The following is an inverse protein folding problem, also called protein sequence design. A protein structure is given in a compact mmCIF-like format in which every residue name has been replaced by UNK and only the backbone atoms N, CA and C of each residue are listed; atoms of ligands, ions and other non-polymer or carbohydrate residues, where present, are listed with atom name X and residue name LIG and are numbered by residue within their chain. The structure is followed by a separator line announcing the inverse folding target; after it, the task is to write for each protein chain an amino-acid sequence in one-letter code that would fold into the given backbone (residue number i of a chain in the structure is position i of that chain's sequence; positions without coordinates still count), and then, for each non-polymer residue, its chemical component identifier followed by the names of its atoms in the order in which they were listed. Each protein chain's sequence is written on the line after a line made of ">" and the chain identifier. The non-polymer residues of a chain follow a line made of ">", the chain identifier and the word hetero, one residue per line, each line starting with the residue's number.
data_IF_986180922606
#
_entry.id   IF_986180922606
#
_cell.length_a   1.000
_cell.length_b   1.000
_cell.length_c   1.000
_cell.angle_alpha   90.00
_cell.angle_beta   90.00
_cell.angle_gamma   90.00
#
_symmetry.space_group_name_H-M   'P 1'
#
loop_
_entity.id
_entity.type
_entity.pdbx_description
1 polymer ?
#
# COMPACT_ATOMS: atom_id res chain seq x y z
N UNK A 1 21.60 -14.55 3.53
CA UNK A 1 22.53 -13.36 2.95
C UNK A 1 23.71 -13.12 2.51
N UNK A 2 24.72 -13.70 2.64
CA UNK A 2 26.09 -13.39 2.42
C UNK A 2 25.93 -13.78 0.67
N UNK A 3 25.34 -15.14 0.52
CA UNK A 3 25.50 -15.28 -0.84
C UNK A 3 24.68 -14.84 -2.32
N UNK A 4 23.21 -14.32 -1.62
CA UNK A 4 22.13 -12.69 -2.26
C UNK A 4 23.14 -12.00 -1.86
N UNK A 5 23.65 -11.25 -0.81
CA UNK A 5 24.35 -10.16 -1.77
C UNK A 5 25.76 -10.27 -2.40
N UNK A 6 26.61 -11.23 -2.59
CA UNK A 6 26.87 -11.34 -3.48
C UNK A 6 26.89 -11.85 -4.40
N UNK A 7 25.31 -12.28 -5.30
CA UNK A 7 25.02 -12.25 -6.49
C UNK A 7 24.52 -11.27 -6.74
N UNK A 8 24.25 -9.95 -6.09
CA UNK A 8 23.34 -8.56 -6.10
C UNK A 8 24.90 -7.63 -6.73
N UNK A 9 25.76 -7.71 -5.57
CA UNK A 9 27.25 -7.44 -6.22
C UNK A 9 27.89 -7.75 -7.46
N UNK A 10 27.69 -9.13 -7.71
CA UNK A 10 28.45 -9.95 -9.21
C UNK A 10 27.88 -8.78 -10.14
N UNK A 11 26.14 -8.98 -10.00
CA UNK A 11 25.38 -7.48 -10.81
C UNK A 11 25.31 -6.59 -11.04
N UNK A 12 26.02 -5.71 -10.12
CA UNK A 12 25.77 -4.70 -9.88
C UNK A 12 27.31 -4.27 -10.50
N UNK A 13 28.22 -5.02 -10.69
CA UNK A 13 29.89 -5.07 -11.27
C UNK A 13 29.13 -5.03 -13.08
N UNK A 14 28.27 -5.01 -13.66
CA UNK A 14 27.70 -4.81 -14.94
C UNK A 14 28.18 -3.36 -15.12
N UNK A 15 27.56 -2.49 -14.69
CA UNK A 15 28.20 -1.24 -14.49
C UNK A 15 29.37 -0.75 -15.22
N UNK A 16 30.24 -1.61 -15.08
CA UNK A 16 32.26 -1.65 -15.78
C UNK A 16 31.72 -2.41 -16.83
N UNK A 17 30.77 -1.53 -17.93
CA UNK A 17 30.99 -2.64 -19.48
C UNK A 17 32.24 -2.16 -20.50
N UNK A 18 33.17 -2.95 -21.22
CA UNK A 18 33.77 -2.87 -21.73
C UNK A 18 35.18 -3.14 -21.30
N UNK A 19 35.06 -3.62 -19.88
CA UNK A 19 36.35 -4.16 -18.68
C UNK A 19 36.90 -5.40 -19.04
N UNK A 20 38.07 -5.50 -18.61
CA UNK A 20 38.84 -6.93 -18.26
C UNK A 20 37.72 -7.87 -17.83
N UNK A 21 37.00 -7.49 -16.66
CA UNK A 21 36.05 -8.17 -16.08
C UNK A 21 34.60 -8.71 -16.16
N UNK A 22 34.58 -8.11 -17.51
CA UNK A 22 32.76 -8.11 -18.09
C UNK A 22 32.62 -9.82 -18.55
N UNK A 23 33.41 -10.08 -19.03
CA UNK A 23 33.55 -12.21 -19.01
C UNK A 23 33.63 -12.96 -18.31
N UNK A 24 34.21 -12.25 -17.09
CA UNK A 24 33.62 -13.46 -16.11
C UNK A 24 32.50 -12.99 -15.41
N UNK A 25 31.97 -11.39 -15.44
CA UNK A 25 30.72 -11.07 -14.48
C UNK A 25 29.85 -12.04 -15.17
N UNK A 26 29.31 -11.76 -16.89
CA UNK A 26 28.50 -12.41 -17.78
C UNK A 26 28.51 -13.83 -17.29
N UNK A 27 29.55 -14.55 -17.19
CA UNK A 27 29.71 -16.36 -16.45
C UNK A 27 29.02 -16.49 -15.63
N UNK A 28 29.40 -15.82 -14.44
CA UNK A 28 28.88 -15.61 -13.27
C UNK A 28 27.32 -15.62 -12.97
N UNK A 29 27.11 -14.36 -13.72
CA UNK A 29 25.85 -14.27 -13.61
C UNK A 29 24.97 -15.46 -14.34
N UNK A 30 25.25 -15.70 -15.98
CA UNK A 30 24.86 -17.21 -16.71
C UNK A 30 24.70 -18.03 -15.68
N UNK A 31 25.86 -18.52 -15.06
CA UNK A 31 25.88 -19.84 -13.55
C UNK A 31 24.89 -19.20 -12.91
N UNK A 32 24.65 -18.03 -12.02
CA UNK A 32 23.38 -18.17 -11.12
C UNK A 32 22.06 -18.38 -11.71
N UNK A 33 21.73 -17.99 -12.71
CA UNK A 33 20.42 -18.00 -13.91
C UNK A 33 20.08 -19.62 -13.93
N UNK A 34 21.48 -20.65 -14.75
CA UNK A 34 21.08 -21.77 -14.94
C UNK A 34 21.21 -22.32 -13.73
N UNK A 35 21.56 -22.20 -12.58
CA UNK A 35 21.56 -22.76 -11.11
C UNK A 35 20.07 -22.91 -10.47
N UNK A 36 19.81 -21.71 -10.18
CA UNK A 36 18.61 -21.52 -9.35
C UNK A 36 17.34 -21.05 -10.38
N UNK A 37 16.22 -21.00 -9.40
CA UNK A 37 15.08 -20.73 -10.01
C UNK A 37 14.59 -19.31 -9.60
N UNK A 38 13.85 -18.44 -10.35
CA UNK A 38 13.30 -17.03 -9.83
C UNK A 38 12.55 -17.71 -8.05
N UNK A 39 11.96 -18.95 -8.53
CA UNK A 39 10.69 -19.01 -7.06
C UNK A 39 11.30 -20.62 -6.92
N UNK A 40 11.46 -20.68 -5.76
CA UNK A 40 11.81 -22.12 -4.76
C UNK A 40 13.84 -22.30 -4.29
N UNK A 41 13.78 -23.28 -5.33
CA UNK A 41 15.33 -23.42 -5.35
C UNK A 41 16.52 -22.39 -5.76
N UNK A 42 17.12 -21.48 -4.58
CA UNK A 42 17.93 -20.35 -4.88
C UNK A 42 17.20 -19.03 -5.36
N UNK A 43 16.26 -19.12 -4.86
CA UNK A 43 14.90 -17.55 -5.30
C UNK A 43 15.76 -16.48 -4.88
N UNK A 44 15.69 -16.16 -3.74
CA UNK A 44 16.83 -15.38 -3.11
C UNK A 44 17.79 -14.97 -3.58
N UNK A 45 18.92 -15.60 -3.93
CA UNK A 45 20.00 -15.39 -4.70
C UNK A 45 19.74 -15.29 -6.29
N UNK A 46 18.91 -15.94 -7.13
CA UNK A 46 18.38 -15.36 -8.24
C UNK A 46 17.47 -14.45 -8.37
N UNK A 47 16.67 -13.86 -7.31
CA UNK A 47 16.67 -12.53 -7.63
C UNK A 47 17.15 -11.45 -7.48
N UNK A 48 18.01 -11.47 -6.30
CA UNK A 48 18.96 -10.23 -6.29
C UNK A 48 20.11 -10.25 -7.09
N UNK A 49 20.18 -11.30 -8.10
CA UNK A 49 21.28 -10.88 -9.24
C UNK A 49 19.94 -10.27 -9.80
N UNK A 50 19.05 -10.67 -10.63
CA UNK A 50 17.68 -10.59 -11.62
C UNK A 50 17.55 -8.96 -11.17
N UNK A 51 16.99 -8.63 -10.22
CA UNK A 51 16.83 -7.59 -9.78
C UNK A 51 18.36 -6.15 -10.26
N UNK A 52 19.07 -6.49 -9.83
CA UNK A 52 20.32 -5.52 -10.13
C UNK A 52 20.56 -5.65 -11.53
N UNK A 53 20.68 -6.80 -12.11
CA UNK A 53 21.15 -6.50 -13.77
C UNK A 53 20.42 -6.40 -14.59
N UNK A 54 19.00 -6.41 -14.39
CA UNK A 54 17.84 -5.88 -14.95
C UNK A 54 17.99 -3.87 -14.67
N UNK A 55 19.36 -3.30 -14.37
CA UNK A 55 19.56 -2.21 -14.51
C UNK A 55 20.18 -1.61 -14.77
N UNK A 56 20.98 -2.99 -15.29
CA UNK A 56 22.58 -2.34 -16.32
C UNK A 56 22.57 -3.43 -17.06
N UNK A 57 21.64 -3.90 -17.69
CA UNK A 57 21.76 -4.93 -18.85
C UNK A 57 20.25 -5.49 -19.40
N UNK A 58 20.24 -5.74 -20.98
CA UNK A 58 19.66 -5.87 -21.71
C UNK A 58 19.00 -7.51 -20.74
N UNK A 59 17.80 -8.02 -20.45
CA UNK A 59 17.00 -8.92 -19.78
C UNK A 59 17.60 -10.49 -21.11
N UNK A 60 17.45 -9.87 -21.98
CA UNK A 60 17.96 -10.73 -23.52
C UNK A 60 18.91 -11.77 -23.09
N UNK A 61 20.34 -10.98 -22.80
CA UNK A 61 21.76 -11.44 -22.44
C UNK A 61 21.86 -12.68 -21.48
N UNK A 62 20.65 -12.67 -20.67
CA UNK A 62 20.36 -13.67 -19.41
C UNK A 62 19.46 -14.61 -19.63
N UNK A 63 18.40 -14.12 -20.67
CA UNK A 63 17.26 -15.20 -20.73
C UNK A 63 16.23 -14.92 -19.56
N UNK A 64 16.57 -13.90 -18.71
CA UNK A 64 15.58 -13.40 -17.71
C UNK A 64 14.12 -12.57 -17.89
N UNK A 65 13.99 -12.47 -19.31
CA UNK A 65 13.37 -11.23 -19.79
C UNK A 65 11.83 -11.94 -19.39
N UNK A 66 10.21 -11.32 -19.06
CA UNK A 66 9.00 -11.80 -18.18
C UNK A 66 9.22 -12.48 -17.14
N UNK A 67 10.16 -12.82 -16.33
CA UNK A 67 10.96 -13.60 -15.12
C UNK A 67 9.29 -12.78 -14.17
N UNK A 68 9.38 -11.49 -14.48
CA UNK A 68 8.14 -10.66 -12.86
C UNK A 68 6.61 -11.81 -13.48
N UNK A 69 6.38 -11.87 -14.82
CA UNK A 69 4.83 -12.16 -14.96
C UNK A 69 5.10 -13.99 -14.39
N UNK A 70 5.81 -14.84 -14.68
CA UNK A 70 6.22 -15.88 -14.51
C UNK A 70 6.63 -16.52 -12.50
N UNK A 71 6.86 -15.52 -12.04
CA UNK A 71 6.97 -15.23 -10.43
C UNK A 71 6.07 -14.99 -10.10
N UNK A 72 5.13 -13.43 -10.62
CA UNK A 72 3.55 -13.68 -9.97
C UNK A 72 2.55 -14.99 -10.37
N UNK A 73 2.78 -15.63 -11.30
CA UNK A 73 1.82 -16.66 -11.66
C UNK A 73 2.52 -17.71 -10.55
N UNK A 74 3.83 -17.85 -9.99
CA UNK A 74 4.07 -19.02 -9.26
C UNK A 74 3.99 -18.70 -7.84
N UNK A 75 4.10 -17.41 -7.18
CA UNK A 75 4.08 -17.12 -5.64
C UNK A 75 2.26 -16.52 -5.74
N UNK A 76 1.94 -15.85 -6.49
CA UNK A 76 0.33 -15.37 -5.78
C UNK A 76 -1.03 -16.61 -7.12
N UNK A 77 -0.56 -17.58 -6.97
CA UNK A 77 -1.44 -19.17 -7.75
C UNK A 77 -2.16 -18.68 -7.98
N UNK A 78 -2.89 -18.84 -6.64
CA UNK A 78 -4.60 -18.72 -6.21
C UNK A 78 -4.94 -17.72 -6.67
N UNK A 79 -6.29 -17.95 -7.38
CA UNK A 79 -7.28 -16.75 -7.96
C UNK A 79 -8.51 -17.19 -7.22
N UNK A 80 -9.04 -15.66 -6.39
CA UNK A 80 -10.29 -15.92 -5.88
C UNK A 80 -11.28 -14.53 -6.09
N UNK A 81 -12.56 -14.91 -6.75
CA UNK A 81 -13.22 -13.32 -6.88
C UNK A 81 -14.26 -13.29 -5.89
N UNK A 82 -13.94 -11.85 -4.56
CA UNK A 82 -15.02 -11.55 -4.34
C UNK A 82 -16.31 -11.36 -4.72
N UNK A 83 -16.02 -9.86 -5.78
CA UNK A 83 -17.10 -9.67 -6.45
C UNK A 83 -16.97 -8.85 -8.04
N UNK A 84 -16.98 -8.10 -8.36
CA UNK A 84 -17.24 -7.68 -9.53
C UNK A 84 -16.14 -6.25 -9.42
N UNK A 85 -15.72 -6.19 -8.28
CA UNK A 85 -14.57 -4.74 -7.28
C UNK A 85 -13.48 -5.48 -6.57
N UNK A 86 -13.92 -6.59 -6.35
CA UNK A 86 -12.55 -7.13 -5.62
C UNK A 86 -12.20 -8.50 -6.08
N UNK A 87 -10.96 -8.41 -6.19
CA UNK A 87 -10.28 -9.88 -6.48
C UNK A 87 -8.82 -10.40 -5.77
N UNK A 88 -8.37 -11.45 -5.00
CA UNK A 88 -7.54 -11.75 -4.76
C UNK A 88 -7.05 -13.10 -5.14
N UNK A 89 -5.21 -12.88 -5.43
CA UNK A 89 -4.24 -13.39 -6.00
C UNK A 89 -3.96 -13.85 -4.41
N UNK A 90 -3.49 -15.21 -3.90
CA UNK A 90 -2.46 -15.49 -3.05
C UNK A 90 -1.55 -16.44 -3.37
N UNK A 91 -1.15 -16.86 -2.14
CA UNK A 91 0.42 -17.73 -2.35
C UNK A 91 -0.16 -19.15 -1.81
N UNK A 92 -1.08 -18.81 -0.42
CA UNK A 92 -1.18 -20.23 0.67
C UNK A 92 -2.62 -20.03 1.35
N UNK A 93 -3.50 -19.15 0.98
CA UNK A 93 -4.40 -19.25 1.83
C UNK A 93 -5.83 -20.18 1.38
N UNK A 94 -6.52 -20.60 2.57
CA UNK A 94 -8.01 -21.60 2.47
C UNK A 94 -9.18 -20.90 2.42
N UNK A 95 -9.96 -21.56 1.94
CA UNK A 95 -11.10 -21.41 1.09
C UNK A 95 -12.02 -20.43 1.79
N UNK A 96 -12.11 -20.83 3.42
CA UNK A 96 -12.18 -20.28 4.89
C UNK A 96 -11.56 -18.69 4.77
N UNK A 97 -10.28 -18.52 4.68
CA UNK A 97 -9.95 -17.52 4.95
C UNK A 97 -10.05 -16.31 3.78
N UNK A 98 -10.36 -17.54 2.34
CA UNK A 98 -10.51 -16.21 1.23
C UNK A 98 -11.75 -15.48 1.81
N UNK A 99 -12.92 -16.40 1.63
CA UNK A 99 -13.92 -16.17 2.33
C UNK A 99 -14.38 -14.86 3.56
N UNK A 100 -13.45 -15.01 4.16
CA UNK A 100 -13.80 -14.29 5.18
C UNK A 100 -12.70 -12.89 5.42
N UNK A 101 -12.03 -12.83 4.19
CA UNK A 101 -11.06 -11.95 3.75
C UNK A 101 -12.04 -11.04 2.69
N UNK A 102 -13.16 -11.17 1.69
CA UNK A 102 -14.04 -10.94 1.39
C UNK A 102 -15.22 -10.25 1.79
N UNK A 103 -15.46 -11.08 3.09
CA UNK A 103 -16.74 -10.26 3.87
C UNK A 103 -16.22 -9.40 4.31
N UNK A 104 -15.05 -9.68 5.22
CA UNK A 104 -14.89 -7.87 5.90
C UNK A 104 -14.49 -7.05 5.01
N UNK A 105 -13.42 -7.45 3.58
CA UNK A 105 -13.18 -6.11 2.73
C UNK A 105 -14.89 -5.38 2.35
N UNK A 106 -15.83 -6.77 2.29
CA UNK A 106 -17.04 -5.92 1.99
C UNK A 106 -18.02 -5.44 2.93
N UNK A 107 -17.87 -5.88 4.18
CA UNK A 107 -18.17 -4.84 5.21
C UNK A 107 -17.93 -3.15 5.19
N UNK A 108 -16.61 -3.65 4.85
CA UNK A 108 -15.68 -1.99 5.15
C UNK A 108 -16.10 -1.35 3.94
N UNK A 109 -16.51 -1.84 2.59
CA UNK A 109 -17.01 -0.77 1.56
C UNK A 109 -18.58 0.00 1.47
N UNK A 110 -19.02 -1.21 2.66
CA UNK A 110 -20.68 -0.53 2.70
C UNK A 110 -20.70 0.87 3.80
N UNK A 111 -19.74 0.65 5.29
CA UNK A 111 -19.28 1.40 5.74
C UNK A 111 -18.27 2.28 5.40
N UNK A 112 -17.43 2.78 4.71
CA UNK A 112 -16.97 3.72 4.16
C UNK A 112 -17.74 4.79 3.31
N UNK A 113 -18.59 3.81 2.32
CA UNK A 113 -19.61 4.66 1.34
C UNK A 113 -20.69 5.16 2.51
N UNK A 114 -20.85 4.43 3.52
CA UNK A 114 -22.48 4.86 4.18
C UNK A 114 -21.76 6.27 5.17
N UNK A 115 -20.80 6.09 5.51
CA UNK A 115 -19.78 7.06 6.56
C UNK A 115 -19.63 8.72 5.46
N UNK A 116 -19.17 8.55 4.42
CA UNK A 116 -18.48 9.43 3.63
C UNK A 116 -19.42 10.16 2.48
N UNK A 117 -20.73 9.14 2.50
CA UNK A 117 -21.90 9.36 1.76
C UNK A 117 -21.46 9.80 0.15
N UNK A 118 -20.49 8.56 -0.07
CA UNK A 118 -20.04 8.67 -2.09
C UNK A 118 -20.74 8.88 -2.68
N UNK A 119 -21.93 7.84 -2.46
CA UNK A 119 -23.23 7.41 -3.57
C UNK A 119 -22.26 6.34 -4.16
N UNK A 120 -21.34 5.40 -3.84
CA UNK A 120 -20.80 4.48 -4.82
C UNK A 120 -20.15 4.51 -5.98
N UNK A 121 -20.12 6.73 -5.94
CA UNK A 121 -19.57 7.39 -7.23
C UNK A 121 -18.21 7.72 -7.02
N UNK A 122 -17.48 7.17 -8.19
CA UNK A 122 -15.82 7.34 -7.97
C UNK A 122 -15.87 8.87 -8.15
N UNK A 123 -14.22 9.76 -7.84
CA UNK A 123 -13.87 10.52 -8.33
C UNK A 123 -13.74 10.93 -9.86
N UNK A 124 -13.65 12.08 -10.66
CA UNK A 124 -14.04 12.31 -12.20
C UNK A 124 -12.39 11.57 -12.35
N UNK A 125 -12.64 10.88 -13.86
CA UNK A 125 -11.59 10.40 -14.46
C UNK A 125 -10.81 8.80 -13.94
N UNK A 126 -10.72 8.22 -12.87
CA UNK A 126 -11.03 7.22 -12.55
C UNK A 126 -11.30 5.56 -12.89
N UNK A 127 -10.45 5.41 -13.99
CA UNK A 127 -10.62 4.12 -14.82
C UNK A 127 -10.64 2.68 -14.04
N UNK A 128 -10.34 2.66 -12.62
CA UNK A 128 -10.10 1.65 -11.99
C UNK A 128 -11.65 0.65 -12.19
N UNK A 129 -11.34 -0.54 -12.19
CA UNK A 129 -12.39 -1.50 -12.22
C UNK A 129 -12.45 -2.45 -11.11
N UNK A 130 -11.42 -2.62 -10.73
CA UNK A 130 -11.29 -3.87 -9.43
C UNK A 130 -10.24 -3.54 -8.31
N UNK A 131 -9.86 -3.49 -6.94
CA UNK A 131 -8.77 -3.85 -6.53
C UNK A 131 -7.89 -5.29 -6.54
N UNK A 132 -7.22 -5.44 -6.94
CA UNK A 132 -6.50 -6.24 -6.96
C UNK A 132 -5.58 -6.46 -5.30
N UNK A 133 -6.16 -7.60 -4.51
CA UNK A 133 -5.67 -8.08 -3.61
C UNK A 133 -4.34 -9.10 -3.74
N UNK A 134 -3.16 -8.73 -3.19
CA UNK A 134 -2.37 -9.93 -3.39
C UNK A 134 -1.86 -10.35 -2.41
N UNK A 135 -1.88 -11.68 -1.40
CA UNK A 135 -1.86 -12.07 -0.15
C UNK A 135 -0.68 -12.89 -0.06
N UNK A 136 0.66 -12.61 0.21
CA UNK A 136 1.82 -13.20 0.48
C UNK A 136 1.89 -14.50 1.76
N UNK A 137 2.53 -15.88 1.85
CA UNK A 137 1.88 -16.38 2.91
C UNK A 137 2.69 -16.12 3.93
N UNK A 138 3.40 -15.50 3.61
CA UNK A 138 4.56 -14.95 5.32
C UNK A 138 5.04 -13.57 4.79
N UNK A 139 5.78 -13.17 6.12
CA UNK A 139 6.17 -11.79 6.19
C UNK A 139 7.78 -11.86 4.99
N UNK A 140 8.33 -13.24 5.68
CA UNK A 140 9.54 -13.36 4.67
C UNK A 140 9.23 -13.58 2.88
N UNK A 141 8.19 -14.64 2.30
CA UNK A 141 7.67 -14.24 1.39
C UNK A 141 7.14 -12.88 0.53
N UNK A 142 6.53 -12.29 1.38
CA UNK A 142 6.60 -10.82 1.12
C UNK A 142 8.06 -9.99 1.03
N UNK A 143 8.56 -9.66 1.62
CA UNK A 143 9.67 -9.39 2.12
C UNK A 143 10.50 -9.83 1.08
N UNK A 144 10.74 -11.27 0.24
CA UNK A 144 11.37 -11.76 -0.91
C UNK A 144 10.83 -11.15 -2.17
N UNK A 145 9.94 -11.38 -2.55
CA UNK A 145 8.75 -11.48 -3.62
C UNK A 145 7.85 -10.21 -4.41
N UNK A 146 7.93 -9.21 -3.01
CA UNK A 146 6.60 -7.99 -3.01
C UNK A 146 7.65 -7.05 -4.46
N UNK A 147 8.91 -6.81 -3.47
CA UNK A 147 9.72 -5.85 -4.24
C UNK A 147 10.11 -6.10 -5.72
N UNK A 148 10.35 -7.91 -5.96
CA UNK A 148 10.46 -7.66 -7.42
C UNK A 148 9.04 -7.89 -8.71
N UNK A 149 8.16 -7.81 -7.90
CA UNK A 149 6.46 -8.40 -8.41
C UNK A 149 6.33 -6.64 -8.50
N UNK A 150 6.30 -5.89 -7.46
CA UNK A 150 5.30 -4.80 -7.39
C UNK A 150 6.35 -3.14 -7.50
N UNK A 151 7.59 -3.65 -7.19
CA UNK A 151 8.53 -2.24 -7.53
C UNK A 151 8.23 -1.52 -5.99
N UNK A 152 7.89 -2.29 -5.26
CA UNK A 152 7.52 -1.61 -3.48
C UNK A 152 8.80 -2.20 -2.60
N UNK A 153 8.78 -1.15 -1.54
CA UNK A 153 9.37 -1.10 -0.71
C UNK A 153 8.04 -1.91 0.82
N UNK A 154 9.11 -3.45 1.13
CA UNK A 154 8.70 -4.28 2.25
C UNK A 154 8.51 -3.87 3.70
N UNK A 155 8.97 -3.03 4.22
CA UNK A 155 9.41 -2.61 5.25
C UNK A 155 8.18 -1.61 6.04
N UNK A 156 6.76 -2.55 5.77
CA UNK A 156 5.55 -2.01 5.95
C UNK A 156 4.31 -3.67 6.26
N UNK A 157 3.29 -3.56 6.75
CA UNK A 157 2.37 -4.70 7.30
C UNK A 157 1.78 -4.77 5.86
N UNK A 158 1.89 -4.03 4.69
CA UNK A 158 1.13 -3.69 3.25
C UNK A 158 1.29 -2.38 2.87
N UNK A 159 0.78 -2.23 1.25
CA UNK A 159 0.55 -1.26 0.67
C UNK A 159 -0.67 -0.87 0.05
N UNK A 160 -1.34 -0.02 -0.46
CA UNK A 160 -2.17 0.25 -1.31
C UNK A 160 -1.55 1.18 -2.06
N UNK A 161 -1.39 0.32 -3.43
CA UNK A 161 -0.80 0.80 -5.23
C UNK A 161 -1.67 1.13 -5.77
N UNK A 162 -1.97 2.27 -5.80
CA UNK A 162 -2.98 3.20 -7.11
C UNK A 162 -2.87 3.16 -8.21
N UNK A 163 -1.45 3.26 -8.53
CA UNK A 163 -1.11 3.40 -9.87
C UNK A 163 -1.65 4.66 -10.66
N UNK A 164 -1.86 4.66 -11.76
CA UNK A 164 -2.21 6.32 -12.54
C UNK A 164 -3.79 5.63 -13.18
N UNK A 165 -5.00 6.47 -12.17
CA UNK A 165 -6.37 6.16 -12.16
C UNK A 165 -6.85 6.67 -13.69
N UNK A 166 -6.41 7.62 -13.79
CA UNK A 166 -6.56 8.24 -15.48
C UNK A 166 -6.06 7.47 -16.51
N UNK A 167 -5.62 6.59 -16.59
CA UNK A 167 -5.13 5.71 -17.34
C UNK A 167 -6.10 4.20 -17.98
N UNK A 168 -6.42 4.29 -18.67
CA UNK A 168 -7.57 3.11 -19.19
C UNK A 168 -6.49 1.79 -18.93
N UNK A 169 -7.20 0.60 -18.35
CA UNK A 169 -6.13 -0.47 -18.06
C UNK A 169 -5.54 -0.83 -16.74
N UNK A 170 -5.58 0.95 -16.02
CA UNK A 170 -4.83 0.79 -14.33
C UNK A 170 -5.41 -0.17 -13.84
N UNK A 171 -4.42 -0.95 -13.01
CA UNK A 171 -4.79 -1.85 -11.91
C UNK A 171 -4.28 -1.35 -10.56
N UNK A 172 -5.07 -1.26 -9.90
CA UNK A 172 -5.39 -0.62 -8.62
C UNK A 172 -4.40 -2.31 -7.69
N UNK A 173 -3.72 -2.30 -6.68
CA UNK A 173 -3.00 -2.97 -5.99
C UNK A 173 -3.77 -3.18 -5.01
N UNK A 174 -4.04 -4.12 -4.02
CA UNK A 174 -3.37 -4.22 -2.37
C UNK A 174 -2.39 -4.94 -2.06
N UNK A 175 -1.26 -5.10 -1.69
CA UNK A 175 -0.52 -6.25 -1.49
C UNK A 175 0.06 -6.44 0.03
N UNK A 176 -0.13 -7.50 0.67
CA UNK A 176 0.64 -7.44 1.82
C UNK A 176 0.53 -9.03 2.10
N UNK A 177 0.48 -9.67 3.79
CA UNK A 177 1.05 -10.74 3.86
C UNK A 177 0.32 -11.82 5.19
N UNK A 178 -0.10 -13.03 5.03
CA UNK A 178 -0.54 -13.34 6.59
C UNK A 178 0.22 -13.81 7.46
N UNK A 179 -0.18 -12.98 8.59
CA UNK A 179 0.67 -13.29 9.70
C UNK A 179 -0.53 -13.26 11.20
N UNK A 180 0.47 -14.38 11.61
CA UNK A 180 -0.35 -14.97 12.96
C UNK A 180 -0.64 -14.27 14.08
N UNK A 181 -0.77 -12.93 13.87
CA UNK A 181 -0.88 -11.85 14.86
C UNK A 181 -2.38 -10.70 14.31
N UNK A 182 -2.16 -11.25 12.83
CA UNK A 182 -3.46 -10.11 12.29
C UNK A 182 -4.88 -10.91 12.91
N UNK A 183 -5.85 -10.28 12.16
CA UNK A 183 -7.37 -10.83 12.32
C UNK A 183 -7.81 -12.45 12.22
N UNK A 184 -8.03 -13.44 13.40
CA UNK A 184 -7.99 -14.45 13.27
C UNK A 184 -8.53 -15.88 12.01
N UNK A 185 -10.01 -14.66 11.71
CA UNK A 185 -10.64 -15.15 10.26
C UNK A 185 -9.83 -15.37 9.07
N UNK A 186 -9.12 -14.23 8.91
CA UNK A 186 -8.34 -14.10 7.40
C UNK A 186 -6.83 -13.86 7.61
N UNK A 187 -6.60 -13.69 9.00
CA UNK A 187 -5.13 -13.73 8.71
C UNK A 187 -4.38 -12.68 8.24
N UNK A 188 -4.97 -11.39 7.19
CA UNK A 188 -4.22 -10.77 6.42
C UNK A 188 -3.80 -9.81 7.50
N UNK A 189 -2.62 -9.18 7.51
CA UNK A 189 -2.48 -7.99 8.07
C UNK A 189 -2.81 -6.44 7.16
N UNK A 190 -3.56 -5.99 8.14
CA UNK A 190 -3.74 -4.49 7.97
C UNK A 190 -4.83 -4.89 6.51
N UNK A 191 -5.78 -5.20 6.36
CA UNK A 191 -6.59 -5.69 5.34
C UNK A 191 -7.78 -4.55 5.39
N UNK A 192 -8.34 -4.51 6.54
CA UNK A 192 -9.20 -3.10 6.38
C UNK A 192 -9.03 -1.91 6.15
N UNK A 193 -8.04 -1.64 7.38
CA UNK A 193 -6.71 -0.29 6.35
C UNK A 193 -6.21 -0.11 5.45
N UNK A 194 -5.73 -0.72 4.78
CA UNK A 194 -5.56 -0.45 3.43
C UNK A 194 -6.50 -0.73 2.37
N UNK A 195 -7.59 -1.57 2.31
CA UNK A 195 -8.87 -1.25 1.96
C UNK A 195 -9.36 -0.34 1.69
N UNK A 196 -9.53 0.44 3.31
CA UNK A 196 -9.52 2.04 3.32
C UNK A 196 -9.17 3.03 2.30
N UNK A 197 -7.35 3.05 2.16
CA UNK A 197 -7.01 3.57 1.24
C UNK A 197 -7.55 3.84 -0.65
N UNK A 198 -7.52 2.46 -0.64
CA UNK A 198 -8.24 2.01 -2.13
C UNK A 198 -9.72 2.68 -2.77
N UNK A 199 -10.66 2.65 -1.13
CA UNK A 199 -11.68 3.68 -1.12
C UNK A 199 -11.27 5.01 -1.07
N UNK A 200 -10.61 5.47 -0.31
CA UNK A 200 -10.15 6.84 -0.13
C UNK A 200 -9.37 7.21 -1.38
N UNK A 201 -9.04 6.80 -2.28
CA UNK A 201 -8.32 7.13 -3.55
C UNK A 201 -9.14 7.01 -4.31
N UNK A 202 -10.29 6.68 -4.31
CA UNK A 202 -11.13 6.09 -6.02
C UNK A 202 -12.47 7.07 -5.55
N UNK A 203 -12.63 7.11 -4.13
CA UNK A 203 -14.05 7.85 -4.26
C UNK A 203 -13.97 9.56 -3.41
N UNK A 204 -12.65 9.42 -2.58
CA UNK A 204 -12.35 10.93 -1.87
C UNK A 204 -11.10 11.64 -2.49
N UNK A 205 -10.55 11.34 -2.92
CA UNK A 205 -9.26 11.81 -3.18
C UNK A 205 -9.63 11.88 -5.33
N UNK A 206 -9.18 12.97 -5.77
CA UNK A 206 -9.52 12.97 -7.05
C UNK A 206 -7.61 12.72 -7.89
N UNK A 207 -7.32 12.11 -8.56
CA UNK A 207 -6.03 12.00 -9.15
C UNK A 207 -5.55 10.65 -8.81
N UNK A 208 -4.28 10.29 -8.75
CA UNK A 208 -3.12 9.60 -8.02
C UNK A 208 -2.67 9.95 -6.79
N UNK A 209 -2.08 8.73 -6.27
CA UNK A 209 -1.63 9.19 -4.91
C UNK A 209 -0.42 10.88 -4.92
N UNK A 210 0.04 11.05 -6.27
CA UNK A 210 1.07 12.11 -6.19
C UNK A 210 -0.23 13.62 -6.35
N UNK A 211 -1.15 13.45 -6.83
CA UNK A 211 -1.78 14.75 -7.06
C UNK A 211 -2.57 15.96 -6.33
N UNK A 212 -2.36 14.88 -4.42
CA UNK A 212 -2.84 16.20 -3.77
C UNK A 212 -1.45 17.21 -3.40
N UNK A 213 -1.28 18.77 -3.65
CA UNK A 213 -0.51 19.56 -3.50
C UNK A 213 -0.43 20.40 -2.13
N UNK A 214 -1.26 19.50 -1.43
CA UNK A 214 -1.10 20.24 0.11
C UNK A 214 -1.16 18.75 0.85
N UNK A 215 -0.79 18.75 2.50
CA UNK A 215 -0.97 17.78 3.41
C UNK A 215 -2.05 17.40 3.80
N UNK A 216 -2.14 15.97 3.06
CA UNK A 216 -3.54 15.03 3.42
C UNK A 216 -2.79 14.02 3.85
N UNK A 217 -1.70 13.51 4.55
CA UNK A 217 -1.64 12.50 5.45
C UNK A 217 -2.34 12.27 7.12
N UNK A 218 -2.80 13.31 7.21
CA UNK A 218 -3.41 12.97 8.74
C UNK A 218 -4.83 12.63 8.35
N UNK A 219 -5.70 12.88 6.72
CA UNK A 219 -6.81 12.55 6.22
C UNK A 219 -6.69 10.74 6.28
N UNK A 220 -5.88 11.07 5.22
CA UNK A 220 -5.78 9.44 4.06
C UNK A 220 -5.11 8.24 5.50
N UNK A 221 -4.47 8.50 6.42
CA UNK A 221 -4.23 7.78 7.43
C UNK A 221 -5.04 7.45 8.32
N UNK A 222 -5.50 8.95 8.85
CA UNK A 222 -6.79 8.92 9.84
C UNK A 222 -7.90 8.43 9.38
N UNK A 223 -8.65 8.27 7.82
CA UNK A 223 -9.74 7.84 7.70
C UNK A 223 -9.51 6.51 7.50
N UNK A 224 -8.25 5.93 7.08
CA UNK A 224 -7.95 4.49 7.25
C UNK A 224 -7.77 4.18 8.22
N UNK A 225 -7.67 4.45 9.73
CA UNK A 225 -7.44 3.78 11.22
C UNK A 225 -9.21 3.91 11.34
N UNK A 226 -9.43 5.41 10.88
CA UNK A 226 -10.90 5.46 12.08
C UNK A 226 -12.02 4.57 11.03
N UNK A 227 -12.23 4.19 10.07
CA UNK A 227 -13.00 3.57 9.42
C UNK A 227 -12.58 2.09 9.91
N UNK A 228 -11.86 1.75 9.70
CA UNK A 228 -11.08 0.15 10.10
C UNK A 228 -11.04 -0.35 11.50
N UNK A 229 -10.68 0.76 12.50
CA UNK A 229 -11.08 0.85 14.20
C UNK A 229 -12.36 1.03 14.41
N UNK A 230 -13.43 1.83 14.26
CA UNK A 230 -14.46 2.83 14.74
C UNK A 230 -13.49 3.10 16.15
N UNK A 231 -14.65 2.13 17.47
CA UNK A 231 -13.88 2.51 18.51
C UNK A 231 -13.04 1.76 19.40
N UNK A 232 -12.58 0.64 18.29
CA UNK A 232 -12.08 -0.24 18.97
C UNK A 232 -10.08 0.07 18.83
N UNK A 233 -9.59 1.21 18.69
CA UNK A 233 -8.46 1.28 18.74
C UNK A 233 -7.95 1.92 20.53
N UNK A 234 -7.06 0.89 20.92
CA UNK A 234 -7.01 1.28 22.37
C UNK A 234 -5.43 1.82 22.09
N UNK A 235 -4.56 1.65 20.81
CA UNK A 235 -3.81 2.87 21.06
C UNK A 235 -3.41 4.07 21.02
N UNK A 236 -4.40 4.68 20.45
CA UNK A 236 -4.93 5.73 20.02
C UNK A 236 -5.57 5.96 21.76
N UNK A 237 -6.22 5.60 22.72
CA UNK A 237 -6.89 5.91 23.64
C UNK A 237 -5.95 6.08 24.76
N UNK A 238 -4.27 5.43 24.70
CA UNK A 238 -3.05 5.13 25.27
C UNK A 238 -2.89 6.50 25.34
N UNK A 239 -2.19 7.12 24.01
CA UNK A 239 -1.57 7.92 23.49
C UNK A 239 -2.39 9.42 23.72
N UNK A 240 -3.79 9.44 24.46
CA UNK A 240 -4.35 10.46 24.98
C UNK A 240 -3.92 10.81 26.43
N UNK A 241 -3.98 9.33 26.90
CA UNK A 241 -3.81 9.04 28.88
C UNK A 241 -1.74 9.08 28.54
N UNK A 242 -0.80 9.25 27.74
CA UNK A 242 0.63 9.74 28.20
C UNK A 242 0.65 10.64 28.04
N UNK A 243 -0.08 11.95 27.97
CA UNK A 243 0.15 13.59 27.80
C UNK A 243 0.79 14.05 26.40
N UNK A 244 1.14 12.93 25.58
CA UNK A 244 1.47 13.95 24.13
C UNK A 244 0.04 14.17 23.77
N UNK A 245 0.31 15.53 22.97
CA UNK A 245 -0.58 15.83 22.39
C UNK A 245 -0.38 16.98 21.55
N UNK A 246 -0.36 16.93 20.29
CA UNK A 246 -0.57 17.49 19.15
C UNK A 246 -1.88 18.21 18.94
N UNK A 247 -1.43 19.75 18.60
CA UNK A 247 -2.71 20.76 18.02
C UNK A 247 -3.19 20.31 16.63
N UNK A 248 -4.72 20.78 16.47
CA UNK A 248 -4.91 20.09 15.34
C UNK A 248 -4.31 20.77 14.34
N UNK A 249 -3.69 21.91 14.16
CA UNK A 249 -2.33 22.70 12.97
C UNK A 249 -1.35 21.48 12.67
N UNK A 250 -0.86 21.10 13.79
CA UNK A 250 0.25 20.04 13.74
C UNK A 250 -0.62 19.01 13.18
N UNK A 251 -1.41 18.58 13.69
CA UNK A 251 -2.41 17.54 12.77
C UNK A 251 -2.02 17.47 11.38
N UNK A 252 -2.98 18.83 10.80
CA UNK A 252 -3.11 18.90 9.75
C UNK A 252 -2.00 19.29 8.51
N UNK A 253 -0.91 19.65 9.27
CA UNK A 253 0.36 19.35 8.46
C UNK A 253 1.37 18.15 8.75
N UNK A 254 0.58 17.29 9.12
CA UNK A 254 1.22 15.74 8.93
C UNK A 254 1.64 15.23 7.68
N UNK A 255 3.24 15.47 7.36
CA UNK A 255 3.47 14.81 6.33
C UNK A 255 4.34 12.99 6.95
N UNK A 256 5.01 12.57 5.73
CA UNK A 256 5.69 11.11 6.17
C UNK A 256 7.40 11.46 6.63
N UNK A 257 7.50 12.83 6.19
CA UNK A 257 9.00 13.14 6.97
C UNK A 257 9.08 13.52 7.79
N UNK A 258 10.33 12.44 8.91
CA UNK A 258 10.61 12.15 9.57
C UNK A 258 9.97 11.10 10.50
N UNK A 259 9.01 10.30 10.27
CA UNK A 259 8.01 9.74 10.55
C UNK A 259 7.66 9.34 12.14
N UNK A 260 6.81 9.81 12.49
CA UNK A 260 5.82 9.70 13.32
C UNK A 260 4.79 9.55 13.69
N UNK A 261 5.35 7.95 13.91
CA UNK A 261 3.95 6.72 14.10
C UNK A 261 2.73 7.19 14.94
N UNK A 262 3.16 8.09 16.11
CA UNK A 262 2.11 8.49 16.63
C UNK A 262 0.93 9.75 16.22
N UNK A 263 1.74 10.28 15.86
CA UNK A 263 1.15 12.10 14.75
C UNK A 263 0.24 11.39 13.55
N UNK A 264 0.79 10.36 12.58
CA UNK A 264 0.52 9.86 11.77
C UNK A 264 -0.20 8.76 11.54
N UNK A 265 -0.74 8.15 12.75
CA UNK A 265 -1.88 6.82 12.62
C UNK A 265 -2.70 7.48 13.67
N UNK A 266 -2.58 7.65 15.25
CA UNK A 266 -3.41 7.61 16.26
C UNK A 266 -3.95 8.89 16.08
N UNK A 267 -3.30 10.17 16.30
CA UNK A 267 -3.46 11.14 16.15
C UNK A 267 -4.26 11.78 14.81
N UNK A 268 -4.09 11.46 13.85
CA UNK A 268 -4.59 11.19 12.82
C UNK A 268 -5.95 10.63 13.01
N UNK A 269 -6.30 9.48 13.58
CA UNK A 269 -7.56 8.59 13.46
C UNK A 269 -8.46 9.86 14.61
N UNK A 270 -7.87 9.93 15.74
CA UNK A 270 -8.37 11.01 16.80
C UNK A 270 -8.82 12.44 16.34
N UNK A 271 -8.17 12.98 15.19
CA UNK A 271 -8.73 13.83 14.31
C UNK A 271 -9.55 14.05 12.89
N UNK A 272 -10.12 12.63 12.74
CA UNK A 272 -10.30 12.59 11.77
C UNK A 272 -11.97 12.38 12.47
N UNK A 273 -11.74 11.17 13.69
CA UNK A 273 -13.07 10.68 14.29
C UNK A 273 -13.74 12.40 14.90
N UNK A 274 -12.83 13.23 15.53
CA UNK A 274 -13.46 14.72 16.47
C UNK A 274 -13.98 14.93 14.55
N UNK A 275 -13.47 15.79 13.71
CA UNK A 275 -14.61 16.01 12.65
C UNK A 275 -15.90 15.01 12.29
N UNK A 276 -16.08 13.67 12.34
CA UNK A 276 -16.83 12.78 12.16
C UNK A 276 -17.94 13.33 13.17
N UNK A 277 -17.61 13.16 14.38
CA UNK A 277 -18.49 12.97 15.55
C UNK A 277 -19.03 14.50 16.18
N UNK A 278 -18.35 15.55 15.77
CA UNK A 278 -18.72 17.03 16.07
C UNK A 278 -18.97 17.57 15.10
N UNK A 279 -18.27 17.62 14.00
CA UNK A 279 -18.50 18.70 12.75
C UNK A 279 -18.78 17.67 11.53
N UNK A 280 -19.27 16.94 11.69
CA UNK A 280 -19.66 15.92 10.12
C UNK A 280 -20.55 17.08 8.66
N UNK A 281 -20.89 18.22 8.96
CA UNK A 281 -21.05 18.74 8.13
C UNK A 281 -19.82 19.67 7.40
N UNK A 282 -18.86 19.44 8.21
CA UNK A 282 -17.49 20.57 7.75
C UNK A 282 -17.06 19.67 6.85
N UNK A 283 -16.67 18.08 7.61
CA UNK A 283 -16.09 17.22 6.36
C UNK A 283 -17.05 16.86 4.94
N UNK A 284 -17.83 17.02 5.17
CA UNK A 284 -18.71 16.90 4.12
C UNK A 284 -18.22 18.17 2.71
N UNK A 285 -18.23 19.49 3.03
CA UNK A 285 -17.59 20.36 2.53
C UNK A 285 -16.00 20.37 2.10
N UNK A 286 -15.08 19.72 3.16
CA UNK A 286 -13.71 19.39 2.30
C UNK A 286 -13.79 18.12 1.67
N UNK A 287 -14.99 17.14 1.23
CA UNK A 287 -14.89 16.14 0.69
C UNK A 287 -15.15 16.65 -0.38
N UNK A 288 -16.02 17.66 -0.56
CA UNK A 288 -16.35 18.31 -2.00
C UNK A 288 -15.15 19.09 -2.56
N UNK A 289 -14.01 19.11 -1.77
CA UNK A 289 -13.30 19.98 -2.50
C UNK A 289 -11.79 18.88 -3.15
N UNK A 290 -11.81 17.91 -2.23
CA UNK A 290 -10.48 16.83 -2.51
C UNK A 290 -11.64 15.81 -3.28
N UNK A 291 -12.48 15.21 -3.56
CA UNK A 291 -12.95 14.87 -4.84
C UNK A 291 -13.22 15.95 -6.29
N UNK A 292 -13.07 16.92 -6.15
CA UNK A 292 -12.65 17.85 -7.51
C UNK A 292 -11.33 18.13 -7.46
N UNK A 293 -10.03 17.65 -7.10
CA UNK A 293 -8.61 18.26 -7.02
C UNK A 293 -8.47 19.39 -6.43
N UNK A 294 -9.74 20.15 -5.36
CA UNK A 294 -9.55 21.82 -5.02
C UNK A 294 -8.41 21.49 -4.01
N UNK A 295 -7.46 21.41 -3.69
CA UNK A 295 -6.65 21.09 -2.83
C UNK A 295 -6.21 22.66 -2.10
N UNK A 296 -6.01 23.95 -2.81
CA UNK A 296 -6.03 24.93 -2.05
C UNK A 296 -7.54 25.26 -1.05
N UNK A 297 -8.60 25.00 -1.54
CA UNK A 297 -9.70 24.94 -0.78
C UNK A 297 -9.54 24.00 0.50
N UNK A 298 -9.74 22.93 -0.07
CA UNK A 298 -9.25 22.09 0.71
C UNK A 298 -8.04 22.45 2.01
N UNK A 299 -7.32 23.08 1.98
CA UNK A 299 -5.96 23.75 2.72
C UNK A 299 -6.92 24.56 3.70
N UNK A 300 -7.65 25.80 2.97
CA UNK A 300 -8.33 26.51 3.55
C UNK A 300 -8.81 25.95 4.72
N UNK A 301 -9.85 25.22 4.37
CA UNK A 301 -10.71 24.39 5.20
C UNK A 301 -9.77 23.61 6.65
N UNK A 302 -8.94 23.15 6.02
CA UNK A 302 -8.16 22.66 7.75
C UNK A 302 -7.89 23.81 8.59
N UNK A 303 -6.79 24.77 7.38
CA UNK A 303 -6.82 26.38 8.84
C UNK A 303 -8.07 26.64 9.23
N UNK A 304 -9.15 26.90 9.10
CA UNK A 304 -10.31 26.85 9.31
C UNK A 304 -10.65 26.47 10.70
N UNK A 305 -10.27 25.02 10.61
CA UNK A 305 -10.58 24.00 11.72
C UNK A 305 -9.79 24.39 12.76
N UNK A 306 -8.45 24.30 12.34
CA UNK A 306 -7.39 24.73 13.06
C UNK A 306 -7.50 26.08 14.33
N UNK A 307 -8.22 27.09 13.66
CA UNK A 307 -8.50 27.92 14.11
C UNK A 307 -9.90 28.06 15.24
N UNK A 308 -11.09 27.21 14.20
CA UNK A 308 -12.17 27.30 15.08
C UNK A 308 -12.43 26.11 16.15
N UNK A 309 -11.53 25.57 16.13
CA UNK A 309 -11.95 24.17 16.74
C UNK A 309 -10.77 23.61 17.75
N UNK A 310 -9.89 23.84 17.92
CA UNK A 310 -8.23 24.07 18.78
C UNK A 310 -9.21 23.47 20.10
N UNK A 311 -9.49 24.44 20.76
CA UNK A 311 -9.93 24.39 22.29
C UNK A 311 -10.68 23.50 22.37
N UNK A 312 -11.73 22.72 21.17
CA UNK A 312 -12.98 22.29 21.39
C UNK A 312 -12.28 20.55 21.50
N UNK A 313 -11.30 20.74 20.55
CA UNK A 313 -10.22 19.44 20.49
C UNK A 313 -9.73 19.22 21.46
#
# INVERSE_FOLDING_TARGET
>A
YLIVNAASELARLKQYSGTPIQESVDTGLKAIFSTYNSFGYGDAVWLAAADSVSYYADCNDYGICGFVDELTQQVLSQNYSCSSTIKIRSQNMTAIQHAAACDAMGAEEGLFHNKLATNNTPVADDNNNFLQVNIFDSSDDYSKYAGAIFGINTNNGGMYLEGDPSVAGNQANFIAYEASYANAEHYVWNLEHEYVHYLDGRFDLYGDFNAPTEDIVWWSEGVAEYVANLNNNDAAKATISDGSRYTLAQIFDTTYDGFDQDRIYRWGYLAVRFMFERHNNELDAMLAHTRTGNWSAYKSKTVEWANNYENEF
#
